data_IF_636922346263
#
_entry.id   IF_636922346263
#
_cell.length_a   1.000
_cell.length_b   1.000
_cell.length_c   1.000
_cell.angle_alpha   90.00
_cell.angle_beta   90.00
_cell.angle_gamma   90.00
#
_symmetry.space_group_name_H-M   'P 1'
#
loop_
_entity.id
_entity.type
_entity.pdbx_description
1 polymer ?
#
# COMPACT_ATOMS: atom_id res chain seq x y z
N UNK A 1 -33.76 -57.43 -30.94
CA UNK A 1 -32.39 -56.38 -31.69
C UNK A 1 -32.78 -55.18 -30.95
N UNK A 2 -32.76 -54.95 -29.95
CA UNK A 2 -33.25 -53.43 -29.38
C UNK A 2 -32.01 -53.68 -28.05
N UNK A 3 -30.41 -53.58 -28.20
CA UNK A 3 -29.56 -53.79 -27.64
C UNK A 3 -28.55 -52.82 -28.43
N UNK A 4 -28.39 -51.95 -29.14
CA UNK A 4 -27.54 -51.45 -30.19
C UNK A 4 -27.68 -50.14 -30.47
N UNK A 5 -29.13 -49.46 -30.20
CA UNK A 5 -29.59 -48.30 -30.02
C UNK A 5 -29.45 -47.90 -28.57
N UNK A 6 -29.75 -48.15 -27.50
CA UNK A 6 -29.59 -47.71 -25.91
C UNK A 6 -28.01 -47.52 -25.98
N UNK A 7 -26.99 -48.23 -26.14
CA UNK A 7 -26.10 -47.68 -25.83
C UNK A 7 -25.25 -47.06 -26.83
N UNK A 8 -25.61 -46.72 -27.51
CA UNK A 8 -25.41 -45.59 -28.66
C UNK A 8 -26.02 -44.10 -27.78
N UNK A 9 -27.28 -44.10 -27.55
CA UNK A 9 -28.07 -43.21 -26.72
C UNK A 9 -27.22 -42.79 -25.72
N UNK A 10 -26.54 -43.79 -25.14
CA UNK A 10 -25.88 -43.74 -23.69
C UNK A 10 -24.65 -42.72 -24.14
N UNK A 11 -24.14 -43.09 -24.58
CA UNK A 11 -22.94 -42.34 -25.79
C UNK A 11 -23.02 -41.06 -26.01
N UNK A 12 -24.40 -40.78 -26.20
CA UNK A 12 -24.24 -39.31 -27.12
C UNK A 12 -24.95 -38.69 -25.92
N UNK A 13 -25.81 -39.29 -24.44
CA UNK A 13 -26.34 -38.59 -23.64
C UNK A 13 -25.07 -37.85 -22.78
N UNK A 14 -23.78 -38.62 -22.56
CA UNK A 14 -22.80 -38.03 -21.73
C UNK A 14 -22.03 -37.29 -22.70
N UNK A 15 -22.63 -36.74 -23.74
CA UNK A 15 -22.00 -35.75 -24.24
C UNK A 15 -22.55 -34.05 -24.00
N UNK A 16 -23.59 -34.04 -23.21
CA UNK A 16 -24.55 -32.76 -22.87
C UNK A 16 -24.04 -32.41 -21.62
N UNK A 17 -22.98 -32.44 -20.61
CA UNK A 17 -21.72 -31.13 -19.98
C UNK A 17 -20.85 -30.96 -19.92
N UNK A 18 -20.91 -30.42 -20.97
CA UNK A 18 -19.58 -29.96 -21.81
C UNK A 18 -19.06 -28.54 -21.17
N UNK A 19 -18.54 -28.37 -20.08
CA UNK A 19 -17.60 -27.71 -20.22
C UNK A 19 -16.13 -27.68 -20.74
N UNK A 20 -15.17 -26.48 -21.10
CA UNK A 20 -14.11 -26.80 -21.32
C UNK A 20 -13.06 -27.98 -20.78
N UNK A 21 -12.65 -28.69 -21.65
CA UNK A 21 -11.59 -29.92 -20.84
C UNK A 21 -10.25 -28.97 -20.84
N UNK A 22 -10.05 -28.67 -19.33
CA UNK A 22 -8.59 -28.65 -19.09
C UNK A 22 -7.97 -30.01 -18.48
N UNK A 23 -6.90 -29.99 -18.67
CA UNK A 23 -6.07 -31.08 -18.09
C UNK A 23 -4.61 -30.98 -17.28
N UNK A 24 -4.65 -31.83 -16.15
CA UNK A 24 -3.70 -31.38 -15.12
C UNK A 24 -2.88 -32.23 -14.53
N UNK A 25 -1.91 -32.26 -14.46
CA UNK A 25 -0.18 -33.26 -14.29
C UNK A 25 -0.03 -32.87 -13.00
N UNK A 26 0.27 -33.59 -11.97
CA UNK A 26 1.59 -33.12 -11.35
C UNK A 26 2.70 -33.46 -11.31
N UNK A 27 2.94 -34.27 -12.56
CA UNK A 27 4.40 -34.86 -13.10
C UNK A 27 4.68 -33.83 -14.01
N UNK A 28 3.84 -33.84 -14.80
CA UNK A 28 4.17 -32.91 -16.04
C UNK A 28 3.69 -31.68 -16.39
N UNK A 29 3.03 -30.55 -15.46
CA UNK A 29 2.41 -29.88 -15.40
C UNK A 29 3.14 -28.79 -15.59
N UNK A 30 2.59 -27.47 -15.49
CA UNK A 30 3.62 -26.43 -15.13
C UNK A 30 2.28 -25.18 -14.83
N UNK A 31 1.97 -24.41 -13.85
CA UNK A 31 1.06 -23.41 -13.54
C UNK A 31 1.00 -22.16 -14.24
N UNK A 32 2.20 -21.73 -14.44
CA UNK A 32 2.60 -20.24 -14.96
C UNK A 32 2.97 -20.63 -16.31
N UNK A 33 3.15 -21.58 -17.38
CA UNK A 33 3.74 -21.65 -19.00
C UNK A 33 2.50 -23.11 -18.96
N UNK A 34 1.67 -23.45 -18.47
CA UNK A 34 1.07 -24.39 -19.11
C UNK A 34 -0.41 -23.39 -19.67
N UNK A 35 -1.34 -24.21 -20.39
CA UNK A 35 -2.27 -24.05 -21.26
C UNK A 35 -3.29 -24.44 -20.91
N UNK A 36 -3.18 -26.19 -20.29
CA UNK A 36 -4.46 -26.74 -19.79
C UNK A 36 -4.81 -27.30 -20.75
N UNK A 37 -3.97 -27.59 -22.00
CA UNK A 37 -4.02 -28.42 -22.95
C UNK A 37 -3.81 -29.47 -22.56
N UNK A 38 -3.71 -31.09 -23.34
CA UNK A 38 -3.36 -32.35 -22.86
C UNK A 38 -1.57 -32.29 -23.23
N UNK A 39 -1.10 -31.48 -24.14
CA UNK A 39 0.17 -31.20 -24.45
C UNK A 39 1.03 -30.46 -23.64
N UNK A 40 0.18 -29.28 -22.90
CA UNK A 40 0.59 -28.38 -21.80
C UNK A 40 -0.09 -28.28 -20.51
N UNK A 41 -0.31 -29.73 -19.99
CA UNK A 41 -1.05 -29.27 -18.93
C UNK A 41 -0.74 -28.90 -18.20
N UNK A 42 -1.68 -28.05 -17.10
CA UNK A 42 -1.72 -27.17 -15.31
C UNK A 42 -1.32 -28.41 -14.67
N UNK A 43 -0.39 -27.91 -13.84
CA UNK A 43 0.39 -28.47 -12.31
C UNK A 43 -0.95 -28.71 -11.51
N UNK A 44 -1.46 -27.73 -11.11
CA UNK A 44 -2.48 -27.46 -10.40
C UNK A 44 -4.53 -27.65 -11.35
N UNK A 45 -5.13 -28.25 -10.28
CA UNK A 45 -6.45 -27.94 -10.99
C UNK A 45 -7.07 -26.54 -10.33
N UNK A 46 -6.63 -26.41 -9.91
CA UNK A 46 -6.77 -24.80 -9.36
C UNK A 46 -6.71 -23.62 -10.56
N UNK A 47 -5.80 -23.65 -11.06
CA UNK A 47 -5.11 -22.77 -12.16
C UNK A 47 -6.03 -22.57 -13.30
N UNK A 48 -7.30 -24.31 -13.67
CA UNK A 48 -7.44 -24.11 -14.35
C UNK A 48 -8.72 -23.33 -14.31
N UNK A 49 -9.51 -23.36 -12.66
CA UNK A 49 -10.47 -22.83 -12.44
C UNK A 49 -10.34 -21.01 -12.73
N UNK A 50 -8.78 -20.75 -12.51
CA UNK A 50 -8.07 -19.24 -12.43
C UNK A 50 -8.12 -18.73 -13.80
N UNK A 51 -8.03 -19.23 -14.95
CA UNK A 51 -7.95 -19.40 -16.34
C UNK A 51 -9.30 -19.17 -17.57
N UNK A 52 -10.32 -20.60 -17.05
CA UNK A 52 -11.40 -20.21 -17.61
C UNK A 52 -12.55 -20.55 -16.82
N UNK A 53 -12.77 -20.11 -15.38
CA UNK A 53 -13.69 -19.97 -14.80
C UNK A 53 -14.19 -21.69 -14.34
N UNK A 54 -15.51 -21.23 -14.33
CA UNK A 54 -16.60 -21.99 -13.18
C UNK A 54 -17.03 -23.46 -14.62
N UNK A 55 -17.00 -23.04 -15.54
CA UNK A 55 -17.56 -23.96 -16.96
C UNK A 55 -16.70 -24.64 -17.53
N UNK A 56 -16.42 -25.71 -16.58
CA UNK A 56 -14.48 -26.50 -17.07
C UNK A 56 -14.86 -27.52 -16.49
N UNK A 57 -13.78 -29.13 -17.27
CA UNK A 57 -14.16 -30.11 -16.72
C UNK A 57 -12.70 -30.60 -16.97
N UNK A 58 -11.74 -31.06 -15.60
CA UNK A 58 -10.85 -30.79 -15.16
C UNK A 58 -10.69 -32.49 -15.51
N UNK A 59 -9.50 -33.05 -15.81
CA UNK A 59 -8.41 -34.34 -15.90
C UNK A 59 -7.77 -33.84 -15.18
N UNK A 60 -7.51 -35.26 -14.21
CA UNK A 60 -5.92 -35.32 -13.69
C UNK A 60 -5.42 -36.73 -13.91
N UNK A 61 -4.29 -37.10 -13.78
CA UNK A 61 -3.52 -38.18 -13.95
C UNK A 61 -4.35 -39.43 -13.11
N UNK A 62 -4.48 -40.25 -14.21
CA UNK A 62 -5.07 -41.92 -13.58
C UNK A 62 -4.08 -42.26 -12.61
N UNK A 63 -4.96 -42.92 -11.90
CA UNK A 63 -4.21 -43.66 -10.51
C UNK A 63 -3.37 -45.21 -10.95
N UNK A 64 -4.65 -45.58 -12.49
CA UNK A 64 -4.57 -46.90 -12.59
C UNK A 64 -3.97 -46.89 -13.99
N UNK A 65 -2.90 -46.84 -14.39
CA UNK A 65 -2.29 -47.00 -15.58
C UNK A 65 -3.05 -47.72 -16.73
N UNK A 66 -3.50 -48.80 -16.38
CA UNK A 66 -4.14 -49.31 -17.22
C UNK A 66 -5.80 -49.17 -17.68
N UNK A 67 -5.90 -47.70 -17.03
CA UNK A 67 -7.32 -47.12 -17.67
C UNK A 67 -7.19 -45.59 -18.73
N UNK A 68 -5.84 -45.60 -18.60
CA UNK A 68 -5.40 -44.69 -19.73
C UNK A 68 -4.73 -43.46 -18.73
N UNK A 69 -4.28 -42.57 -19.61
CA UNK A 69 -3.38 -41.37 -18.79
C UNK A 69 -3.96 -40.54 -18.09
N UNK A 70 -5.22 -39.98 -18.24
CA UNK A 70 -6.13 -39.43 -17.86
C UNK A 70 -7.37 -39.45 -17.03
N UNK A 71 -7.59 -39.57 -15.49
CA UNK A 71 -8.85 -39.42 -15.26
C UNK A 71 -9.61 -38.61 -14.81
N UNK A 72 -10.91 -38.34 -14.70
CA UNK A 72 -11.90 -37.11 -14.65
C UNK A 72 -12.20 -36.88 -12.99
N UNK A 73 -11.30 -35.64 -12.92
CA UNK A 73 -11.51 -35.04 -11.09
C UNK A 73 -13.06 -35.44 -10.54
N UNK A 74 -12.43 -35.89 -9.55
CA UNK A 74 -13.75 -36.35 -8.28
C UNK A 74 -14.66 -35.26 -8.25
N UNK A 75 -15.95 -35.53 -8.00
CA UNK A 75 -16.84 -34.92 -7.63
C UNK A 75 -16.60 -33.95 -6.43
N UNK A 76 -15.62 -34.68 -5.50
CA UNK A 76 -15.55 -34.01 -4.17
C UNK A 76 -14.19 -33.65 -4.16
N UNK A 77 -13.16 -33.55 -4.92
CA UNK A 77 -12.10 -32.61 -5.41
C UNK A 77 -12.55 -31.61 -5.68
N UNK A 78 -13.43 -31.60 -7.16
CA UNK A 78 -13.87 -30.88 -7.42
C UNK A 78 -14.28 -29.57 -6.57
N UNK A 79 -15.54 -29.61 -5.73
CA UNK A 79 -15.90 -29.33 -5.02
C UNK A 79 -14.66 -28.26 -4.08
N UNK A 80 -13.87 -28.92 -3.13
CA UNK A 80 -12.65 -28.75 -2.46
C UNK A 80 -12.05 -27.94 -3.41
N UNK A 81 -11.12 -27.78 -4.64
CA UNK A 81 -11.08 -26.46 -5.19
C UNK A 81 -12.00 -25.37 -5.55
N UNK A 82 -13.26 -25.38 -5.87
CA UNK A 82 -13.77 -24.17 -6.08
C UNK A 82 -14.08 -23.59 -4.93
N UNK A 83 -14.36 -24.71 -3.52
CA UNK A 83 -14.14 -23.56 -2.38
C UNK A 83 -12.98 -22.23 -2.44
N UNK A 84 -11.70 -23.58 -2.44
CA UNK A 84 -10.75 -22.83 -2.65
C UNK A 84 -10.18 -22.07 -3.31
N UNK A 85 -10.73 -21.52 -4.98
CA UNK A 85 -10.55 -20.13 -5.83
C UNK A 85 -11.84 -19.79 -5.36
N UNK A 86 -12.97 -19.48 -4.58
CA UNK A 86 -13.94 -18.90 -4.23
C UNK A 86 -13.41 -18.01 -3.18
N UNK A 87 -12.76 -18.53 -2.21
CA UNK A 87 -11.90 -18.12 -1.28
C UNK A 87 -10.57 -17.04 -1.48
N UNK A 88 -9.76 -17.68 -2.34
CA UNK A 88 -8.77 -16.55 -3.14
C UNK A 88 -9.59 -15.76 -3.71
N UNK A 89 -10.57 -15.91 -4.69
CA UNK A 89 -11.29 -14.63 -5.09
C UNK A 89 -12.00 -13.67 -4.22
N UNK A 90 -12.90 -13.75 -3.11
CA UNK A 90 -12.75 -13.31 -2.17
C UNK A 90 -11.91 -12.07 -1.50
N UNK A 91 -10.66 -12.81 -1.02
CA UNK A 91 -9.16 -12.25 -0.25
C UNK A 91 -8.54 -11.51 -1.41
N UNK A 92 -8.95 -11.69 -2.97
CA UNK A 92 -7.88 -10.64 -3.76
C UNK A 92 -8.96 -9.27 -4.39
N UNK A 93 -10.65 -9.69 -4.02
CA UNK A 93 -11.44 -8.60 -4.07
C UNK A 93 -11.29 -7.58 -2.71
N UNK A 94 -10.99 -7.99 -1.71
CA UNK A 94 -10.93 -7.99 -0.31
C UNK A 94 -9.49 -6.62 -0.43
N UNK A 95 -8.61 -7.24 -0.79
CA UNK A 95 -7.48 -5.98 -0.78
C UNK A 95 -7.64 -5.51 -1.71
N UNK A 96 -8.38 -5.36 -3.17
CA UNK A 96 -8.60 -4.49 -3.84
C UNK A 96 -9.45 -3.58 -3.54
N UNK A 97 -10.32 -3.98 -3.03
CA UNK A 97 -11.29 -3.11 -2.43
C UNK A 97 -11.12 -2.00 -1.21
N UNK A 98 -10.10 -2.49 -0.57
CA UNK A 98 -8.96 -1.89 0.38
C UNK A 98 -8.23 -1.01 -0.30
N UNK A 99 -7.51 -1.30 -1.22
CA UNK A 99 -6.47 -0.24 -2.04
C UNK A 99 -7.04 0.75 -2.47
N UNK A 100 -8.58 0.44 -3.31
CA UNK A 100 -9.13 1.45 -3.73
C UNK A 100 -9.84 2.49 -3.13
N UNK A 101 -10.41 2.00 -1.49
CA UNK A 101 -10.67 2.31 -0.85
C UNK A 101 -10.16 3.88 -0.52
N UNK A 102 -8.13 3.14 -0.10
CA UNK A 102 -7.40 3.64 0.71
C UNK A 102 -6.61 4.73 -0.22
N UNK A 103 -6.76 4.66 -1.33
CA UNK A 103 -6.62 5.33 -2.59
C UNK A 103 -7.40 6.35 -2.54
N UNK A 104 -8.70 6.22 -3.01
CA UNK A 104 -9.54 7.27 -2.82
C UNK A 104 -9.46 8.17 -1.57
N UNK A 105 -9.39 7.75 -0.19
CA UNK A 105 -9.34 8.64 1.03
C UNK A 105 -7.85 9.17 1.24
N UNK A 106 -7.01 8.83 -0.02
CA UNK A 106 -6.10 9.55 0.18
C UNK A 106 -6.23 10.86 -0.98
N UNK A 107 -6.24 10.47 -1.65
CA UNK A 107 -6.61 11.74 -2.74
C UNK A 107 -7.60 12.68 -2.25
N UNK A 108 -8.99 12.03 -1.45
CA UNK A 108 -9.81 13.05 -1.02
C UNK A 108 -9.13 14.02 -0.33
N UNK A 109 -8.34 13.14 0.85
CA UNK A 109 -7.36 14.28 1.53
C UNK A 109 -6.21 15.73 1.33
N UNK A 110 -5.75 14.35 0.12
CA UNK A 110 -4.93 15.37 -0.60
C UNK A 110 -5.67 16.92 -1.34
N UNK A 111 -6.87 16.62 -1.57
CA UNK A 111 -7.70 17.62 -2.05
C UNK A 111 -7.93 18.86 -1.18
N UNK A 112 -8.65 18.02 0.05
CA UNK A 112 -9.15 18.88 0.75
C UNK A 112 -7.51 19.67 1.63
N UNK A 113 -6.42 19.03 1.50
CA UNK A 113 -5.10 20.24 1.52
C UNK A 113 -5.03 21.07 0.67
N UNK A 114 -5.38 21.03 -0.36
CA UNK A 114 -5.25 21.89 -1.33
C UNK A 114 -5.93 22.96 -1.13
N UNK A 115 -6.99 23.20 -0.66
CA UNK A 115 -7.97 24.25 -0.22
C UNK A 115 -7.32 25.27 1.08
N UNK A 116 -6.46 24.49 1.52
CA UNK A 116 -5.65 24.80 2.79
C UNK A 116 -4.44 25.76 2.23
N UNK A 117 -4.55 26.76 1.78
CA UNK A 117 -3.53 28.08 1.97
C UNK A 117 -3.74 29.03 3.01
N UNK A 118 -1.80 29.01 3.58
CA UNK A 118 -1.31 29.24 4.54
C UNK A 118 -0.66 30.95 3.97
N UNK A 119 -0.65 31.63 4.94
CA UNK A 119 0.43 33.09 4.38
C UNK A 119 0.79 33.44 5.55
N UNK A 120 1.98 34.12 5.68
CA UNK A 120 2.76 34.82 6.84
C UNK A 120 1.85 36.08 7.42
N UNK A 121 1.81 36.12 8.89
CA UNK A 121 0.76 36.76 9.54
C UNK A 121 1.92 38.01 9.40
N UNK A 122 1.87 39.33 8.83
CA UNK A 122 2.40 40.90 8.77
C UNK A 122 2.09 41.28 9.97
N UNK A 123 0.66 41.06 10.70
CA UNK A 123 0.84 42.07 12.47
C UNK A 123 1.43 41.54 13.03
N UNK A 124 2.31 40.26 13.37
CA UNK A 124 2.91 39.71 14.17
C UNK A 124 4.20 39.93 13.51
N UNK A 125 5.18 39.51 14.86
CA UNK A 125 6.08 40.65 15.26
C UNK A 125 7.50 40.12 14.22
N UNK A 126 8.51 40.51 13.46
CA UNK A 126 9.26 40.26 12.54
C UNK A 126 10.33 39.13 13.01
N UNK A 127 10.39 38.21 12.18
CA UNK A 127 10.99 36.67 12.76
C UNK A 127 12.71 37.41 12.17
N UNK A 128 13.35 36.84 13.36
CA UNK A 128 14.81 37.10 13.25
C UNK A 128 15.15 35.99 12.84
N UNK A 129 16.38 35.47 11.11
CA UNK A 129 16.75 34.82 10.81
C UNK A 129 18.21 34.75 11.66
N UNK A 130 18.01 32.91 12.43
CA UNK A 130 18.66 32.09 13.12
C UNK A 130 19.21 31.00 12.77
N UNK A 131 20.55 30.19 13.27
CA UNK A 131 20.78 29.61 13.00
C UNK A 131 20.16 28.07 14.65
N UNK A 132 20.32 27.12 14.42
CA UNK A 132 19.51 26.18 15.28
C UNK A 132 20.67 26.52 16.38
N UNK A 133 22.20 26.43 16.65
CA UNK A 133 22.95 26.65 17.70
C UNK A 133 22.33 27.49 18.75
N UNK A 134 21.86 28.98 18.14
CA UNK A 134 21.54 30.07 18.92
C UNK A 134 20.37 30.20 19.36
N UNK A 135 19.30 28.84 19.23
CA UNK A 135 18.03 29.09 19.63
C UNK A 135 17.75 29.64 21.16
N UNK A 136 18.42 28.67 21.82
CA UNK A 136 18.64 29.34 23.28
C UNK A 136 19.07 30.74 23.81
N UNK A 137 19.38 31.71 22.81
CA UNK A 137 19.44 32.98 23.47
C UNK A 137 17.79 33.94 22.54
N UNK A 138 17.45 32.93 22.20
CA UNK A 138 15.76 33.49 21.60
C UNK A 138 14.81 33.19 22.18
N UNK A 139 14.92 32.75 23.56
CA UNK A 139 13.40 32.28 24.16
C UNK A 139 12.36 33.67 24.07
N UNK A 140 10.70 33.17 23.77
CA UNK A 140 9.78 34.23 23.82
C UNK A 140 10.24 34.59 22.58
N UNK A 141 11.01 34.34 21.63
CA UNK A 141 11.19 35.49 20.55
C UNK A 141 10.82 34.88 18.79
N UNK A 142 10.02 35.78 18.01
CA UNK A 142 10.07 35.19 16.69
C UNK A 142 11.04 34.92 15.86
N UNK A 143 11.65 33.75 15.48
CA UNK A 143 12.92 33.51 14.43
C UNK A 143 12.12 32.35 13.65
N UNK A 144 13.03 32.65 12.22
CA UNK A 144 12.93 32.21 11.13
C UNK A 144 14.25 31.17 11.05
N UNK A 145 13.95 29.90 10.83
CA UNK A 145 14.90 28.66 10.78
C UNK A 145 14.76 28.35 9.52
N UNK A 146 16.21 28.30 8.72
CA UNK A 146 16.40 26.86 7.66
C UNK A 146 16.80 25.68 7.58
N UNK A 147 16.26 24.51 7.55
CA UNK A 147 16.73 23.24 7.62
C UNK A 147 16.05 22.24 6.83
N UNK A 148 16.88 21.07 7.34
CA UNK A 148 16.04 19.94 6.33
C UNK A 148 15.40 19.08 7.79
N UNK A 149 14.32 18.74 7.06
CA UNK A 149 13.78 17.87 7.73
C UNK A 149 14.06 16.43 8.44
N UNK A 150 14.40 16.63 9.41
CA UNK A 150 15.09 15.27 10.22
C UNK A 150 14.10 13.89 10.15
N UNK A 151 13.21 14.21 10.75
CA UNK A 151 11.95 13.31 11.35
C UNK A 151 10.61 14.06 11.20
N UNK A 152 9.43 13.39 10.88
CA UNK A 152 8.44 13.59 10.89
C UNK A 152 7.27 12.69 12.12
N UNK A 153 6.60 12.94 13.11
CA UNK A 153 5.81 12.39 13.79
C UNK A 153 4.10 13.20 13.41
N UNK A 154 3.27 12.38 13.17
CA UNK A 154 1.86 12.92 12.47
C UNK A 154 0.93 12.23 14.03
N UNK A 155 0.55 13.60 14.91
CA UNK A 155 -0.51 12.63 15.73
C UNK A 155 -2.32 13.56 15.31
N UNK A 156 -2.85 13.00 14.74
CA UNK A 156 -4.32 12.46 13.90
C UNK A 156 -3.49 13.79 13.35
N UNK A 157 -5.02 14.92 12.76
CA UNK A 157 -5.38 16.00 11.83
C UNK A 157 -4.03 17.16 12.40
N UNK A 158 -4.49 17.37 13.47
CA UNK A 158 -4.14 18.67 13.83
C UNK A 158 -2.64 19.12 14.39
N UNK A 159 -1.71 17.94 14.62
CA UNK A 159 -0.34 18.34 15.45
C UNK A 159 0.59 16.77 14.61
N UNK A 160 1.47 18.17 14.68
CA UNK A 160 2.79 17.42 13.35
C UNK A 160 4.16 17.70 14.20
N UNK A 161 4.61 16.63 14.67
CA UNK A 161 6.27 17.44 14.95
C UNK A 161 7.27 17.19 14.15
N UNK A 162 8.18 17.82 14.00
CA UNK A 162 9.35 17.93 13.02
C UNK A 162 10.26 17.95 13.88
N UNK A 163 11.02 17.19 13.96
CA UNK A 163 12.61 17.58 14.42
C UNK A 163 13.36 18.03 12.88
N UNK A 164 13.61 19.27 13.03
CA UNK A 164 14.80 20.00 12.10
C UNK A 164 16.02 20.26 12.33
N UNK A 165 16.91 19.82 11.21
CA UNK A 165 18.37 20.24 11.61
C UNK A 165 18.93 20.73 10.53
N UNK A 166 20.19 21.57 10.93
CA UNK A 166 20.49 22.62 10.08
C UNK A 166 22.19 22.62 10.03
N UNK A 167 22.47 21.49 10.51
CA UNK A 167 23.75 20.75 10.33
C UNK A 167 24.74 21.79 11.56
N UNK A 168 23.85 22.77 12.45
CA UNK A 168 24.71 23.30 13.79
C UNK A 168 23.76 22.73 14.90
N UNK A 169 22.69 21.95 14.71
CA UNK A 169 21.71 21.10 16.24
C UNK A 169 20.55 20.66 15.26
N UNK A 170 20.05 19.92 16.06
CA UNK A 170 18.28 19.52 16.10
C UNK A 170 17.62 20.77 17.18
N UNK A 171 16.62 20.78 15.95
CA UNK A 171 15.46 21.62 17.11
C UNK A 171 13.72 21.00 16.87
N UNK A 172 13.12 20.65 17.58
CA UNK A 172 11.60 20.69 17.43
C UNK A 172 10.63 21.55 17.22
N UNK A 173 10.08 21.59 16.22
CA UNK A 173 8.93 22.12 15.33
C UNK A 173 7.83 21.70 15.41
N UNK A 174 6.53 22.32 16.25
CA UNK A 174 5.44 21.76 16.30
C UNK A 174 4.33 22.85 15.39
N UNK A 175 3.78 21.81 14.36
CA UNK A 175 2.96 22.43 14.03
C UNK A 175 1.07 22.29 13.95
N UNK A 176 0.45 22.92 14.46
CA UNK A 176 -1.05 22.70 14.91
C UNK A 176 -1.99 23.27 13.69
N UNK A 177 -2.99 22.73 14.14
CA UNK A 177 -4.36 23.20 13.65
C UNK A 177 -4.44 23.13 11.93
N UNK A 178 -4.28 24.31 11.27
CA UNK A 178 -4.39 24.55 9.93
C UNK A 178 -2.86 24.12 9.04
N UNK A 179 -1.96 24.11 9.57
CA UNK A 179 -0.68 24.17 9.38
C UNK A 179 -0.20 22.54 9.08
N UNK A 180 -0.93 22.15 10.07
CA UNK A 180 -0.81 20.79 9.40
C UNK A 180 -1.65 20.23 8.46
N UNK A 181 -2.32 21.38 8.07
CA UNK A 181 -2.90 20.73 6.97
C UNK A 181 -3.37 21.00 5.41
N UNK A 182 -2.21 21.54 5.22
CA UNK A 182 -2.04 22.06 4.22
C UNK A 182 -1.09 20.97 3.26
N UNK A 183 -1.19 21.41 2.05
CA UNK A 183 -0.67 20.29 1.14
C UNK A 183 0.24 20.00 1.20
N UNK A 184 1.76 20.99 1.33
CA UNK A 184 2.76 20.59 1.54
C UNK A 184 2.93 19.80 2.46
N UNK A 185 2.56 20.28 4.01
CA UNK A 185 2.66 19.31 5.37
C UNK A 185 1.77 18.07 5.18
N UNK A 186 0.90 17.85 4.43
CA UNK A 186 0.83 16.12 4.35
C UNK A 186 1.40 15.52 3.14
N UNK A 187 2.15 16.12 2.25
CA UNK A 187 3.13 15.28 1.75
C UNK A 187 4.75 15.48 1.76
N UNK A 188 4.87 16.31 3.02
CA UNK A 188 6.49 16.51 3.49
C UNK A 188 6.93 15.09 4.25
N UNK A 189 7.92 15.21 3.52
CA UNK A 189 8.89 13.97 3.81
C UNK A 189 10.14 14.63 4.62
N UNK A 190 10.72 13.36 4.69
CA UNK A 190 11.70 13.62 5.63
C UNK A 190 13.08 13.91 4.21
N UNK A 191 13.97 14.65 5.01
CA UNK A 191 15.13 15.36 3.96
C UNK A 191 14.60 16.81 2.95
N UNK A 192 12.85 16.77 3.32
CA UNK A 192 12.85 18.00 2.68
C UNK A 192 13.68 19.30 3.21
N UNK A 193 13.93 20.66 2.58
CA UNK A 193 14.64 21.07 2.82
C UNK A 193 13.27 22.65 3.24
N UNK A 194 13.07 23.20 4.61
CA UNK A 194 11.54 23.86 4.53
C UNK A 194 12.39 25.22 5.61
N UNK A 195 11.60 26.09 5.17
CA UNK A 195 11.56 27.32 6.32
C UNK A 195 10.66 27.40 7.52
N UNK A 196 10.96 27.43 8.32
CA UNK A 196 9.73 27.52 9.67
C UNK A 196 10.09 28.87 10.46
N UNK A 197 8.74 29.46 10.79
CA UNK A 197 8.74 30.78 11.12
C UNK A 197 8.10 30.13 12.81
N UNK A 198 8.25 30.85 13.71
CA UNK A 198 7.59 30.78 15.66
C UNK A 198 8.47 31.31 16.12
N UNK A 199 7.42 31.23 17.84
CA UNK A 199 8.13 31.79 18.92
C UNK A 199 8.79 29.99 19.68
N UNK A 200 10.05 30.69 19.61
CA UNK A 200 10.82 29.65 20.47
C UNK A 200 10.21 29.39 21.94
N UNK A 201 9.74 28.35 22.72
CA UNK A 201 9.15 27.98 23.75
C UNK A 201 10.52 26.84 24.83
N UNK A 202 10.20 27.20 25.77
CA UNK A 202 10.61 26.28 26.96
C UNK A 202 9.62 24.78 26.31
N UNK A 203 10.28 23.63 26.73
CA UNK A 203 9.61 22.48 26.81
C UNK A 203 8.72 22.02 28.06
N UNK A 204 7.27 21.94 27.49
CA UNK A 204 6.65 21.65 28.79
C UNK A 204 7.25 20.79 29.56
N UNK A 205 6.88 21.24 31.53
CA UNK A 205 7.64 20.51 32.31
C UNK A 205 7.15 18.29 32.19
N UNK A 206 7.71 17.80 31.88
CA UNK A 206 7.76 16.10 32.09
C UNK A 206 7.81 16.20 30.33
N UNK A 207 8.02 16.87 29.57
CA UNK A 207 8.45 16.35 28.30
C UNK A 207 10.06 16.67 28.06
N UNK A 208 10.50 16.41 26.89
CA UNK A 208 12.12 16.70 26.52
C UNK A 208 12.11 16.58 24.70
N UNK A 209 12.67 17.44 24.37
CA UNK A 209 13.16 17.93 23.13
C UNK A 209 14.74 18.02 23.33
N UNK A 210 15.05 18.10 21.45
CA UNK A 210 16.57 18.09 21.73
C UNK A 210 16.86 20.02 22.27
N UNK A 211 17.58 20.10 23.06
CA UNK A 211 18.32 21.23 23.33
C UNK A 211 16.94 21.63 24.68
N UNK A 212 15.98 21.07 24.95
CA UNK A 212 15.23 21.74 26.32
C UNK A 212 13.88 22.94 25.84
N UNK A 213 14.09 22.95 24.18
CA UNK A 213 13.24 24.30 23.77
C UNK A 213 12.67 23.18 22.53
N UNK A 214 11.48 24.40 22.02
CA UNK A 214 10.99 23.96 21.09
C UNK A 214 10.36 25.36 20.22
N UNK A 215 10.20 25.21 18.81
CA UNK A 215 9.61 25.98 18.26
C UNK A 215 8.22 26.09 17.80
N UNK A 216 7.22 26.29 18.44
CA UNK A 216 6.13 26.47 18.41
C UNK A 216 5.57 27.55 16.64
N UNK A 217 5.14 27.11 16.03
CA UNK A 217 4.90 27.31 14.50
C UNK A 217 3.82 28.23 14.12
N UNK A 218 4.30 29.07 13.60
CA UNK A 218 3.13 30.05 13.25
C UNK A 218 3.26 30.22 11.37
N UNK A 219 4.20 30.19 10.72
CA UNK A 219 3.93 29.83 9.56
C UNK A 219 5.60 28.94 9.13
N UNK A 220 5.06 28.48 7.81
CA UNK A 220 6.24 27.42 7.06
C UNK A 220 6.42 27.45 5.67
N UNK A 221 7.15 26.88 4.83
CA UNK A 221 7.24 27.03 3.47
C UNK A 221 8.27 26.01 3.52
N UNK A 222 7.93 25.02 2.19
CA UNK A 222 8.77 24.01 1.51
C UNK A 222 9.79 24.66 0.58
N UNK A 223 11.09 24.80 0.83
CA UNK A 223 11.90 25.33 -0.45
C UNK A 223 12.26 24.58 -1.50
N UNK A 224 11.92 23.24 -1.14
CA UNK A 224 12.24 21.35 -1.77
C UNK A 224 11.95 20.37 -1.20
N UNK A 225 11.18 19.77 -2.11
CA UNK A 225 10.36 18.39 -1.38
C UNK A 225 11.78 17.54 -1.44
N UNK A 226 11.29 16.15 -1.31
CA UNK A 226 12.46 15.29 -0.76
C UNK A 226 11.48 13.81 -1.58
N UNK A 227 12.21 12.84 -1.64
CA UNK A 227 11.07 11.34 -2.19
C UNK A 227 10.19 11.12 -0.87
N UNK A 228 9.13 10.37 -0.94
CA UNK A 228 8.99 9.61 0.03
C UNK A 228 9.45 8.39 0.89
N UNK A 229 10.22 8.34 1.47
CA UNK A 229 11.05 7.67 2.63
C UNK A 229 12.03 7.97 3.06
N UNK A 230 12.44 8.69 2.77
CA UNK A 230 14.06 9.49 2.90
C UNK A 230 14.98 9.00 3.04
N UNK A 231 15.81 8.77 4.29
CA UNK A 231 17.06 8.12 4.44
C UNK A 231 16.48 6.73 4.55
N UNK A 232 15.53 6.34 5.17
CA UNK A 232 15.31 4.73 5.89
C UNK A 232 14.56 3.88 3.89
N UNK A 233 14.72 4.93 3.24
CA UNK A 233 14.36 3.79 1.45
C UNK A 233 15.72 3.69 1.28
N UNK A 234 16.28 4.85 1.42
CA UNK A 234 18.46 4.58 0.84
C UNK A 234 18.93 2.87 1.65
N UNK A 235 18.28 2.82 2.84
CA UNK A 235 19.31 1.65 3.43
C UNK A 235 18.49 0.09 2.93
N UNK A 236 17.62 -0.01 2.22
CA UNK A 236 17.14 -1.35 1.63
C UNK A 236 17.63 -1.63 0.51
N UNK A 237 18.29 -0.67 0.12
CA UNK A 237 18.81 -1.08 -1.51
C UNK A 237 20.00 -1.41 -1.35
N UNK A 238 20.53 -2.08 -0.85
CA UNK A 238 21.98 -3.63 -0.81
C UNK A 238 21.83 -5.02 -0.83
#
# INVERSE_FOLDING_TARGET
MVSTTESTIQKLEDCSMNGIPIYTSEKYGNDEQGDGSETKPFRTPLQGYRQYSDTITIYIDSKDESKGKWELLSKTQGKKVKIQYAEEKRKQERSRQQEFEDAQRREEKLEEAKQNVIKEDKSLSQAEVIKIKYVRNYHDKRVKIFGWVHRIRRQGKNLTFIILRDGTGFLQCILTGILCQTYDSVILSTEASISVYGIVRAVPEGQSAPGDQELVVDYFEVIGHSPPGGTDTLVNEV
#
